data_IF_739779463892
#
_entry.id   IF_739779463892
#
_cell.length_a   1.000
_cell.length_b   1.000
_cell.length_c   1.000
_cell.angle_alpha   90.00
_cell.angle_beta   90.00
_cell.angle_gamma   90.00
#
_symmetry.space_group_name_H-M   'P 1'
#
loop_
_entity.id
_entity.type
_entity.pdbx_description
1 polymer ?
#
# COMPACT_ATOMS: atom_id res chain seq x y z
N UNK A 1 43.05 18.00 -37.48
CA UNK A 1 43.81 17.10 -36.25
C UNK A 1 43.38 15.75 -35.91
N UNK A 2 44.12 15.53 -35.41
CA UNK A 2 44.29 13.98 -34.39
C UNK A 2 42.80 13.80 -33.70
N UNK A 3 42.81 14.86 -32.63
CA UNK A 3 41.55 14.88 -31.78
C UNK A 3 41.03 16.21 -32.04
N UNK A 4 39.13 16.42 -32.02
CA UNK A 4 38.48 17.59 -32.17
C UNK A 4 39.18 18.62 -31.53
N UNK A 5 38.76 18.34 -29.71
CA UNK A 5 39.28 18.97 -28.86
C UNK A 5 39.84 18.55 -28.25
N UNK A 6 41.23 19.16 -27.27
CA UNK A 6 42.41 18.27 -26.92
C UNK A 6 42.33 19.45 -25.90
N UNK A 7 42.17 19.14 -24.38
CA UNK A 7 42.67 19.45 -22.97
C UNK A 7 44.12 18.60 -22.49
N UNK A 8 45.11 19.47 -22.74
CA UNK A 8 46.30 18.98 -22.05
C UNK A 8 46.61 19.06 -20.28
N UNK A 9 47.42 18.39 -20.00
CA UNK A 9 48.05 18.75 -18.04
C UNK A 9 47.65 20.13 -18.12
N UNK A 10 47.61 20.32 -16.71
CA UNK A 10 47.19 21.07 -15.73
C UNK A 10 46.82 22.15 -16.23
N UNK A 11 45.91 22.37 -17.57
CA UNK A 11 44.91 22.90 -17.91
C UNK A 11 43.21 22.52 -17.45
N UNK A 12 42.40 24.02 -17.13
CA UNK A 12 41.29 23.90 -16.40
C UNK A 12 40.78 24.45 -17.47
N UNK A 13 39.17 23.36 -18.11
CA UNK A 13 38.80 23.92 -19.22
C UNK A 13 37.06 23.53 -19.01
N UNK A 14 36.40 24.41 -19.49
CA UNK A 14 35.10 25.07 -19.46
C UNK A 14 34.46 24.45 -21.19
N UNK A 15 33.91 23.31 -21.71
CA UNK A 15 33.80 22.86 -22.90
C UNK A 15 32.29 23.13 -23.10
N UNK A 16 31.47 23.67 -23.76
CA UNK A 16 29.88 23.44 -24.01
C UNK A 16 29.84 24.02 -25.37
N UNK A 17 28.68 23.60 -25.48
CA UNK A 17 27.70 23.74 -26.93
C UNK A 17 28.74 23.48 -28.37
N UNK A 18 29.99 22.77 -28.13
CA UNK A 18 30.60 22.39 -29.42
C UNK A 18 29.83 21.46 -30.21
N UNK A 19 29.94 21.45 -31.34
CA UNK A 19 29.69 20.19 -32.59
C UNK A 19 31.40 19.81 -32.94
N UNK A 20 31.88 18.59 -32.87
CA UNK A 20 32.71 17.80 -33.10
C UNK A 20 32.12 16.29 -33.66
N UNK A 21 32.70 16.52 -35.04
CA UNK A 21 32.79 15.59 -36.08
C UNK A 21 33.87 14.89 -36.96
N UNK A 22 33.54 13.61 -36.95
CA UNK A 22 34.46 12.88 -38.18
C UNK A 22 36.24 13.35 -37.62
N UNK A 23 36.59 13.52 -36.57
CA UNK A 23 38.00 13.56 -35.99
C UNK A 23 38.46 12.11 -35.83
N UNK A 24 39.72 12.42 -36.24
CA UNK A 24 40.48 11.06 -37.03
C UNK A 24 40.96 10.09 -35.38
N UNK A 25 40.89 10.51 -34.40
CA UNK A 25 40.61 10.06 -33.21
C UNK A 25 39.49 10.19 -32.11
N UNK A 26 39.32 10.57 -30.76
CA UNK A 26 38.73 11.52 -29.66
C UNK A 26 37.86 12.45 -30.61
N UNK A 27 36.46 12.75 -30.42
CA UNK A 27 35.91 14.23 -30.48
C UNK A 27 36.48 14.90 -29.49
N UNK A 28 36.33 14.66 -28.10
CA UNK A 28 36.65 15.58 -27.12
C UNK A 28 37.40 15.12 -26.33
N UNK A 29 38.99 15.16 -25.83
CA UNK A 29 39.54 14.50 -24.32
C UNK A 29 40.38 15.32 -23.35
N UNK A 30 39.99 14.84 -22.34
CA UNK A 30 41.17 15.60 -21.38
C UNK A 30 42.13 14.57 -20.84
N UNK A 31 43.20 15.03 -20.99
CA UNK A 31 44.38 14.46 -20.41
C UNK A 31 45.62 14.63 -19.58
N UNK A 32 45.41 14.98 -18.25
CA UNK A 32 45.66 14.95 -17.05
C UNK A 32 45.36 16.21 -16.67
N UNK A 33 44.31 17.32 -17.71
CA UNK A 33 43.46 18.24 -16.87
C UNK A 33 42.74 18.24 -16.14
N UNK A 34 41.87 19.10 -15.98
CA UNK A 34 40.54 19.25 -15.49
C UNK A 34 39.52 20.33 -15.97
N UNK A 35 38.33 19.60 -15.78
CA UNK A 35 36.99 20.97 -16.13
C UNK A 35 35.66 20.18 -16.03
N UNK A 36 35.08 20.98 -17.12
CA UNK A 36 34.02 20.36 -17.67
C UNK A 36 33.37 20.71 -19.03
N UNK A 37 32.79 19.14 -19.77
CA UNK A 37 32.36 19.20 -20.89
C UNK A 37 31.05 18.87 -20.45
N UNK A 38 30.61 19.73 -21.62
CA UNK A 38 28.35 20.18 -21.09
C UNK A 38 27.94 20.48 -22.74
N UNK A 39 26.79 19.93 -23.16
CA UNK A 39 26.13 20.34 -24.14
C UNK A 39 26.26 20.25 -25.02
N UNK A 40 28.22 19.36 -25.61
CA UNK A 40 28.47 19.35 -26.95
C UNK A 40 28.03 17.93 -27.78
N UNK A 41 28.05 17.87 -28.94
CA UNK A 41 27.70 16.84 -29.56
C UNK A 41 28.62 16.46 -30.32
N UNK A 42 28.83 15.53 -30.31
CA UNK A 42 30.09 14.40 -30.16
C UNK A 42 29.96 13.11 -31.58
N UNK A 43 30.10 13.37 -32.77
CA UNK A 43 29.76 12.06 -33.58
C UNK A 43 30.29 11.77 -34.63
N UNK A 44 30.16 10.68 -35.35
CA UNK A 44 31.07 10.29 -35.71
C UNK A 44 32.71 9.76 -35.64
N UNK A 45 32.87 10.22 -35.30
CA UNK A 45 34.76 10.05 -34.63
C UNK A 45 35.16 8.76 -34.48
N UNK A 46 36.54 9.23 -34.81
CA UNK A 46 37.41 7.97 -35.04
C UNK A 46 37.33 7.19 -33.85
N UNK A 47 37.46 7.19 -32.48
CA UNK A 47 37.68 6.72 -31.57
C UNK A 47 36.26 7.04 -30.43
N UNK A 48 36.95 7.18 -29.17
CA UNK A 48 35.05 7.99 -28.40
C UNK A 48 34.92 9.06 -28.59
N UNK A 49 33.53 9.53 -28.04
CA UNK A 49 33.48 10.73 -28.02
C UNK A 49 34.17 11.57 -27.46
N UNK A 50 33.69 11.27 -26.12
CA UNK A 50 34.38 11.55 -24.76
C UNK A 50 35.47 10.46 -24.59
N UNK A 51 36.91 11.43 -23.98
CA UNK A 51 38.24 10.68 -23.04
C UNK A 51 38.37 11.47 -21.94
N UNK A 52 38.61 10.86 -21.08
CA UNK A 52 39.49 10.99 -19.89
C UNK A 52 40.77 10.25 -19.75
N UNK A 53 41.80 10.90 -19.36
CA UNK A 53 43.12 9.77 -19.37
C UNK A 53 44.51 10.11 -18.49
N UNK A 54 44.80 9.94 -18.12
CA UNK A 54 46.26 10.32 -17.76
C UNK A 54 45.63 11.24 -15.96
N UNK A 55 45.12 10.35 -15.04
CA UNK A 55 44.35 11.46 -14.07
C UNK A 55 43.90 12.53 -14.29
N UNK A 56 43.20 12.73 -15.28
CA UNK A 56 41.95 13.81 -15.29
C UNK A 56 41.25 13.71 -14.45
N UNK A 57 40.34 15.04 -13.87
CA UNK A 57 39.39 14.88 -13.43
C UNK A 57 38.59 15.63 -13.79
N UNK A 58 37.49 15.22 -14.37
CA UNK A 58 36.22 16.18 -14.83
C UNK A 58 35.01 15.92 -15.13
N UNK A 59 33.52 16.46 -15.29
CA UNK A 59 32.58 16.43 -15.54
C UNK A 59 31.98 15.97 -16.78
N UNK A 60 31.67 15.42 -17.18
CA UNK A 60 30.55 14.78 -18.52
C UNK A 60 28.83 15.21 -18.25
N UNK A 61 28.67 16.01 -18.96
CA UNK A 61 26.73 16.33 -18.51
C UNK A 61 26.24 16.95 -19.54
N UNK A 62 25.33 15.84 -20.31
CA UNK A 62 24.32 16.64 -21.24
C UNK A 62 25.10 16.38 -22.46
N UNK A 63 25.96 15.65 -22.59
CA UNK A 63 26.76 15.63 -24.66
C UNK A 63 26.02 14.54 -24.96
N UNK A 64 25.84 14.72 -26.30
CA UNK A 64 25.58 13.60 -26.77
C UNK A 64 26.74 13.14 -27.99
N UNK A 65 26.66 11.77 -27.63
CA UNK A 65 28.18 10.62 -27.92
C UNK A 65 27.35 9.77 -28.97
N UNK A 66 27.54 9.97 -30.04
CA UNK A 66 26.33 9.00 -31.04
C UNK A 66 27.34 8.45 -32.59
N UNK A 67 27.27 7.25 -32.73
CA UNK A 67 28.39 6.72 -34.17
C UNK A 67 29.94 7.12 -33.87
N UNK A 68 30.27 7.14 -32.50
CA UNK A 68 31.94 7.09 -32.49
C UNK A 68 32.03 5.45 -32.48
N UNK A 69 33.31 5.64 -33.51
CA UNK A 69 34.14 3.76 -33.86
C UNK A 69 34.71 3.39 -32.22
N UNK A 70 34.68 4.08 -31.63
CA UNK A 70 35.05 3.59 -29.84
C UNK A 70 33.98 4.12 -28.98
N UNK A 71 33.74 4.12 -27.77
CA UNK A 71 32.83 4.23 -26.78
C UNK A 71 32.35 5.84 -27.16
N UNK A 72 30.98 5.81 -26.23
CA UNK A 72 30.53 7.58 -26.26
C UNK A 72 31.47 7.79 -25.21
N UNK A 73 31.62 7.66 -24.29
CA UNK A 73 32.62 8.21 -23.47
C UNK A 73 34.31 6.56 -22.97
N UNK A 74 35.09 6.97 -22.81
CA UNK A 74 35.87 6.43 -22.22
C UNK A 74 36.81 7.04 -21.30
N UNK A 75 36.85 6.31 -19.86
CA UNK A 75 37.95 6.60 -19.05
C UNK A 75 39.11 5.94 -18.55
N UNK A 76 40.00 5.92 -18.47
CA UNK A 76 41.89 5.60 -18.76
C UNK A 76 42.61 5.98 -17.72
N UNK A 77 43.53 5.26 -16.86
CA UNK A 77 44.84 5.82 -16.47
C UNK A 77 44.51 6.68 -14.82
N UNK A 78 43.91 6.25 -13.97
CA UNK A 78 43.65 7.36 -12.89
C UNK A 78 42.76 8.01 -13.11
N UNK A 79 42.10 8.25 -14.21
CA UNK A 79 40.98 9.62 -14.25
C UNK A 79 39.60 9.33 -13.28
N UNK A 80 39.27 10.31 -13.13
CA UNK A 80 38.05 10.35 -12.09
C UNK A 80 36.73 11.28 -13.16
N UNK A 81 35.60 10.31 -13.42
CA UNK A 81 34.43 11.16 -14.23
C UNK A 81 33.17 11.44 -13.62
N UNK A 82 33.09 12.15 -13.38
CA UNK A 82 31.52 12.52 -13.34
C UNK A 82 30.83 12.68 -14.30
N UNK A 83 29.79 11.94 -14.29
CA UNK A 83 28.82 12.16 -15.49
C UNK A 83 26.99 12.30 -14.70
N UNK A 84 26.75 12.60 -16.08
CA UNK A 84 25.16 13.16 -15.73
C UNK A 84 24.39 13.62 -17.05
N UNK A 85 23.59 12.90 -17.31
CA UNK A 85 22.33 13.21 -18.54
C UNK A 85 23.35 13.41 -20.00
N UNK A 86 24.09 12.11 -20.55
CA UNK A 86 24.82 12.72 -21.50
C UNK A 86 23.76 11.54 -22.19
N UNK A 87 24.41 11.64 -23.29
CA UNK A 87 23.17 10.72 -24.56
C UNK A 87 23.72 9.93 -25.49
N UNK A 88 23.65 8.54 -25.69
CA UNK A 88 24.86 7.55 -26.71
C UNK A 88 23.81 7.18 -27.64
N UNK A 89 24.35 6.91 -28.69
CA UNK A 89 23.49 5.81 -29.54
C UNK A 89 24.48 5.62 -30.69
N UNK A 90 24.46 4.54 -31.34
CA UNK A 90 25.09 3.27 -31.83
C UNK A 90 26.96 3.94 -31.95
N UNK A 91 27.05 3.60 -30.71
CA UNK A 91 28.93 3.64 -30.86
C UNK A 91 29.60 2.08 -30.42
N UNK A 92 29.88 2.29 -31.44
CA UNK A 92 30.70 0.81 -32.24
C UNK A 92 31.47 -0.28 -31.06
N UNK A 93 31.56 0.40 -29.84
CA UNK A 93 32.19 -0.29 -28.46
C UNK A 93 31.32 -0.22 -27.51
N UNK A 94 30.35 0.73 -27.12
CA UNK A 94 29.76 0.99 -26.42
C UNK A 94 29.22 2.10 -25.73
N UNK A 95 28.67 2.51 -24.78
CA UNK A 95 28.27 3.81 -23.96
C UNK A 95 29.58 4.26 -23.25
N UNK A 96 29.43 3.77 -22.16
CA UNK A 96 30.81 3.57 -21.01
C UNK A 96 31.62 2.63 -21.12
N UNK A 97 33.01 3.11 -20.75
CA UNK A 97 33.73 1.71 -20.62
C UNK A 97 34.94 2.66 -19.79
N UNK A 98 35.56 1.99 -18.58
CA UNK A 98 36.11 2.21 -17.55
C UNK A 98 37.37 1.23 -17.99
N UNK A 99 38.85 1.50 -17.74
CA UNK A 99 39.65 0.90 -17.29
C UNK A 99 41.31 1.57 -16.62
N UNK A 100 41.78 0.32 -16.29
CA UNK A 100 42.97 0.72 -15.28
C UNK A 100 41.92 1.30 -13.96
N UNK A 101 43.21 2.16 -13.28
CA UNK A 101 42.93 2.72 -12.58
C UNK A 101 41.73 3.89 -12.39
N UNK A 102 41.14 3.84 -13.75
CA UNK A 102 39.79 4.89 -13.42
C UNK A 102 38.75 4.99 -12.87
N UNK A 103 37.83 5.68 -12.59
CA UNK A 103 36.68 5.84 -11.91
C UNK A 103 35.61 6.80 -12.90
N UNK A 104 34.24 5.78 -13.08
CA UNK A 104 33.55 6.91 -13.57
C UNK A 104 32.51 6.48 -12.33
N UNK A 105 31.90 8.14 -11.75
CA UNK A 105 31.18 8.95 -10.43
C UNK A 105 29.63 8.86 -11.23
N UNK A 106 28.47 7.98 -10.88
CA UNK A 106 27.33 8.73 -10.76
C UNK A 106 26.58 9.80 -9.72
N UNK A 107 25.92 10.88 -10.04
CA UNK A 107 25.05 11.20 -8.77
C UNK A 107 24.43 11.14 -7.87
N UNK A 108 24.89 10.84 -6.76
CA UNK A 108 23.68 10.43 -5.48
C UNK A 108 21.98 10.21 -5.94
N UNK A 109 21.23 9.21 -5.70
CA UNK A 109 19.49 9.40 -5.47
C UNK A 109 19.45 10.60 -4.84
N UNK A 110 18.30 11.08 -5.12
CA UNK A 110 18.01 12.58 -4.65
C UNK A 110 16.25 11.49 -4.04
N UNK A 111 15.78 12.71 -3.37
CA UNK A 111 14.15 12.49 -2.97
C UNK A 111 14.24 11.06 -2.51
N UNK A 112 15.08 10.40 -1.53
CA UNK A 112 14.95 9.17 -1.35
C UNK A 112 13.71 9.09 -0.15
N UNK A 113 12.26 8.67 0.07
CA UNK A 113 11.53 8.73 0.68
C UNK A 113 10.94 7.13 1.16
N UNK A 114 10.25 7.19 1.84
CA UNK A 114 9.84 5.85 3.01
C UNK A 114 8.26 6.22 2.36
N UNK A 115 7.62 4.76 2.53
CA UNK A 115 6.00 4.70 2.41
C UNK A 115 5.23 3.64 3.08
N UNK A 116 4.04 3.50 3.01
CA UNK A 116 3.42 2.29 3.53
C UNK A 116 4.18 1.10 4.79
N UNK A 117 4.92 2.49 5.74
CA UNK A 117 5.78 1.96 6.63
C UNK A 117 4.80 1.42 7.60
N UNK A 118 5.18 -0.53 8.64
CA UNK A 118 4.25 -1.24 8.85
C UNK A 118 5.14 -1.54 9.93
N UNK A 119 5.14 -2.72 10.83
CA UNK A 119 5.57 -3.19 11.33
C UNK A 119 6.56 -4.25 11.41
N UNK A 120 6.26 -4.97 10.12
CA UNK A 120 7.26 -5.52 9.29
C UNK A 120 7.57 -5.32 8.09
N UNK A 121 7.76 -4.31 7.33
CA UNK A 121 7.88 -3.73 6.20
C UNK A 121 7.79 -2.29 6.18
N UNK A 122 8.33 -1.60 4.94
CA UNK A 122 8.14 -0.12 4.27
C UNK A 122 8.86 -0.51 2.61
N UNK A 123 8.37 0.60 2.03
CA UNK A 123 8.54 0.82 0.95
C UNK A 123 9.29 1.80 0.50
N UNK A 124 10.80 2.22 0.11
CA UNK A 124 11.55 2.84 -0.13
C UNK A 124 11.32 3.34 -1.40
N UNK A 125 11.51 4.87 -1.74
CA UNK A 125 11.04 5.17 -3.14
C UNK A 125 12.09 6.54 -3.29
N UNK A 126 12.80 6.73 -4.70
CA UNK A 126 13.89 7.79 -4.56
C UNK A 126 13.62 8.19 -6.05
N UNK A 127 14.44 9.36 -6.53
CA UNK A 127 14.67 10.02 -7.93
C UNK A 127 15.01 8.60 -9.07
N UNK A 128 14.69 9.01 -9.92
CA UNK A 128 15.57 8.10 -10.81
C UNK A 128 17.33 8.99 -11.26
N UNK A 129 18.36 8.54 -11.11
CA UNK A 129 19.96 8.83 -11.66
C UNK A 129 20.37 8.25 -13.13
N UNK A 130 20.56 9.73 -13.75
CA UNK A 130 20.42 9.73 -15.20
C UNK A 130 22.00 8.65 -15.99
N UNK A 131 21.72 7.61 -16.36
CA UNK A 131 23.20 6.66 -16.44
C UNK A 131 22.83 5.84 -15.74
N UNK A 132 22.12 5.43 -14.33
CA UNK A 132 22.53 4.79 -13.69
C UNK A 132 21.69 2.68 -14.25
N UNK A 133 22.35 1.71 -14.37
CA UNK A 133 21.81 0.27 -14.76
C UNK A 133 21.18 0.12 -13.32
N UNK A 134 21.11 0.34 -11.97
CA UNK A 134 20.43 0.38 -10.94
C UNK A 134 20.68 0.58 -9.46
N UNK A 135 20.60 0.18 -8.65
CA UNK A 135 20.54 0.66 -7.53
C UNK A 135 21.19 -0.27 -6.64
N UNK A 136 21.69 -0.19 -5.44
CA UNK A 136 22.05 -0.64 -4.47
C UNK A 136 21.15 -0.21 -3.19
N UNK A 137 20.62 -1.33 -2.41
CA UNK A 137 19.82 -0.72 -1.24
C UNK A 137 20.55 -1.20 -0.37
N UNK A 138 21.06 -0.51 0.59
CA UNK A 138 21.66 -0.66 2.42
C UNK A 138 20.38 -0.41 3.25
N UNK A 139 20.43 -1.17 4.17
CA UNK A 139 20.08 -0.54 5.65
C UNK A 139 21.37 -1.54 6.99
N UNK A 140 20.64 -0.27 8.17
CA UNK A 140 21.44 -1.02 9.34
C UNK A 140 20.04 -0.86 10.25
N UNK A 141 20.36 -1.18 11.72
CA UNK A 141 19.83 -0.27 12.60
C UNK A 141 19.88 0.89 13.06
N UNK A 142 19.94 1.65 13.90
CA UNK A 142 19.87 2.93 14.58
C UNK A 142 21.12 2.48 15.94
N UNK A 143 21.81 1.32 15.83
CA UNK A 143 22.68 1.09 17.08
C UNK A 143 23.78 1.45 16.36
N UNK A 144 24.56 2.11 17.77
CA UNK A 144 25.94 2.70 17.66
C UNK A 144 26.93 1.92 16.58
N UNK A 145 27.16 0.68 16.89
CA UNK A 145 28.46 -0.04 16.27
C UNK A 145 28.04 -0.45 14.60
N UNK A 146 26.61 -0.55 14.40
CA UNK A 146 25.55 -0.99 13.48
C UNK A 146 26.30 -0.78 12.23
N UNK A 147 26.25 -1.57 10.97
CA UNK A 147 27.23 -1.28 9.81
C UNK A 147 26.15 -1.26 8.86
N UNK A 148 26.71 -0.86 7.71
CA UNK A 148 25.68 -0.54 6.54
C UNK A 148 25.50 -2.35 5.80
N UNK A 149 24.58 -2.86 5.47
CA UNK A 149 24.91 -3.86 5.12
C UNK A 149 23.73 -3.36 3.60
N UNK A 150 24.68 -4.53 2.37
CA UNK A 150 23.70 -4.53 1.27
C UNK A 150 22.26 -5.21 1.04
N UNK A 151 21.25 -4.49 1.19
CA UNK A 151 20.01 -5.39 1.52
C UNK A 151 19.05 -5.66 0.12
N UNK A 152 19.43 -5.13 -0.78
CA UNK A 152 18.59 -5.44 -2.36
C UNK A 152 19.90 -4.89 -3.56
N UNK A 153 19.73 -5.12 -4.82
CA UNK A 153 20.09 -4.43 -6.16
C UNK A 153 18.48 -4.63 -6.54
N UNK A 154 18.35 -3.25 -7.29
CA UNK A 154 16.95 -3.32 -8.23
C UNK A 154 17.87 -2.59 -9.30
N UNK A 155 17.59 -3.34 -10.57
CA UNK A 155 17.26 -3.19 -11.74
C UNK A 155 16.53 -2.76 -12.68
N UNK A 156 15.14 -2.77 -12.22
CA UNK A 156 13.82 -2.18 -12.61
C UNK A 156 13.11 -1.11 -11.66
N UNK A 157 13.03 0.07 -12.26
CA UNK A 157 12.45 1.14 -11.37
C UNK A 157 13.34 2.06 -10.28
N UNK A 158 12.20 2.40 -9.47
CA UNK A 158 13.18 3.20 -8.37
C UNK A 158 12.26 3.21 -7.37
N UNK A 159 12.12 1.90 -6.95
CA UNK A 159 11.29 1.15 -5.76
C UNK A 159 12.04 0.31 -5.27
N UNK A 160 11.78 -0.07 -3.68
CA UNK A 160 11.95 -1.22 -3.03
C UNK A 160 10.86 -1.36 -1.74
N UNK A 161 10.96 -2.82 -1.68
CA UNK A 161 9.88 -2.94 -0.34
C UNK A 161 10.41 -3.75 0.14
N UNK A 162 11.03 -3.47 1.93
CA UNK A 162 11.73 -4.05 2.66
C UNK A 162 10.99 -4.94 3.89
N UNK A 163 11.11 -6.09 3.44
CA UNK A 163 10.49 -7.54 4.74
C UNK A 163 10.86 -7.65 5.63
N UNK A 164 10.38 -8.33 6.96
CA UNK A 164 11.19 -9.10 7.76
C UNK A 164 11.71 -7.68 8.60
N UNK A 165 11.01 -6.75 8.73
CA UNK A 165 11.58 -5.93 9.83
C UNK A 165 10.57 -6.22 11.46
N UNK A 166 11.82 -5.89 12.33
CA UNK A 166 11.46 -5.83 14.06
C UNK A 166 10.79 -4.38 14.25
N UNK A 167 9.30 -4.35 14.36
CA UNK A 167 8.27 -3.69 15.05
C UNK A 167 9.04 -2.79 16.28
N UNK A 168 8.57 -1.33 15.96
CA UNK A 168 9.03 -0.48 17.19
C UNK A 168 10.56 -0.45 16.74
N UNK A 169 11.45 -0.68 15.67
CA UNK A 169 12.55 -0.55 15.42
C UNK A 169 13.06 0.25 14.88
N UNK A 170 14.13 1.02 15.50
CA UNK A 170 14.44 2.41 14.15
C UNK A 170 15.78 1.52 12.69
N UNK A 171 15.49 1.92 12.00
CA UNK A 171 16.63 1.44 10.55
C UNK A 171 17.17 3.02 10.05
N UNK A 172 18.16 2.63 9.35
CA UNK A 172 18.74 3.70 8.41
C UNK A 172 19.08 2.99 6.98
N UNK A 173 18.50 3.45 6.05
CA UNK A 173 18.83 3.44 4.90
C UNK A 173 19.31 4.56 4.23
N UNK A 174 20.08 3.61 2.94
CA UNK A 174 21.12 4.51 2.38
C UNK A 174 20.74 3.89 0.43
N UNK A 175 20.72 4.50 -0.37
CA UNK A 175 20.29 4.00 -1.65
C UNK A 175 22.01 4.79 -2.87
N UNK A 176 22.15 3.63 -3.50
CA UNK A 176 23.49 3.81 -4.59
C UNK A 176 23.17 3.81 -6.04
N UNK A 177 23.39 4.65 -7.13
CA UNK A 177 23.00 4.03 -8.02
C UNK A 177 24.69 3.36 -8.94
N UNK A 178 24.30 2.45 -9.49
CA UNK A 178 26.07 2.34 -10.18
C UNK A 178 25.76 1.62 -11.79
N UNK A 179 26.47 2.05 -12.74
CA UNK A 179 26.64 1.63 -14.02
C UNK A 179 27.29 0.28 -14.24
N UNK A 180 26.89 -0.39 -14.85
CA UNK A 180 27.71 -1.74 -15.57
C UNK A 180 28.34 -0.96 -16.97
N UNK A 181 29.60 -1.12 -16.40
CA UNK A 181 30.18 -1.10 -17.39
C UNK A 181 31.40 -2.21 -18.40
N UNK A 182 31.71 -2.37 -19.36
CA UNK A 182 32.14 -3.93 -19.89
C UNK A 182 33.11 -4.49 -18.91
N UNK A 183 33.70 -4.13 -18.12
CA UNK A 183 34.85 -4.69 -17.06
C UNK A 183 34.54 -4.85 -15.81
N UNK A 184 33.63 -3.56 -15.70
CA UNK A 184 33.48 -3.14 -14.14
C UNK A 184 32.45 -2.47 -13.67
N UNK A 185 31.84 -2.58 -12.74
CA UNK A 185 30.68 -2.04 -11.89
C UNK A 185 31.59 -0.72 -11.49
N UNK A 186 30.58 0.32 -11.71
CA UNK A 186 31.01 1.86 -11.24
C UNK A 186 30.24 2.40 -9.93
N UNK A 187 30.30 2.67 -9.11
CA UNK A 187 29.15 3.05 -7.93
C UNK A 187 29.41 4.35 -7.88
N UNK A 188 28.38 5.28 -8.14
CA UNK A 188 27.58 6.59 -7.56
C UNK A 188 28.03 6.71 -5.91
N UNK A 189 27.55 8.29 -5.48
CA UNK A 189 27.45 8.39 -4.18
C UNK A 189 26.69 7.90 -3.75
N UNK A 190 26.42 7.91 -2.67
CA UNK A 190 25.42 7.42 -1.52
C UNK A 190 24.46 8.46 -1.72
N UNK A 191 23.16 8.22 -1.38
CA UNK A 191 22.35 9.05 -0.75
C UNK A 191 22.23 9.67 0.70
N UNK A 192 21.54 10.50 0.72
CA UNK A 192 21.25 11.19 2.37
C UNK A 192 20.80 9.70 3.20
N UNK A 193 21.14 9.79 4.33
CA UNK A 193 20.65 8.73 5.21
C UNK A 193 18.93 8.99 5.24
N UNK A 194 18.41 7.75 5.74
CA UNK A 194 16.93 7.92 5.58
C UNK A 194 16.58 6.80 6.64
N UNK A 195 16.22 7.97 8.03
CA UNK A 195 16.28 7.25 9.12
C UNK A 195 14.40 7.28 9.38
N UNK A 196 14.18 5.98 9.69
CA UNK A 196 12.21 5.07 9.70
C UNK A 196 12.67 4.35 10.95
N UNK A 197 11.27 4.72 11.91
CA UNK A 197 11.02 4.37 12.37
C UNK A 197 9.90 3.44 12.28
N UNK A 198 9.78 1.70 12.51
CA UNK A 198 8.89 0.85 12.47
C UNK A 198 7.73 1.20 13.70
N UNK A 199 6.60 0.38 12.70
CA UNK A 199 4.86 0.41 13.24
C UNK A 199 4.88 -0.54 14.14
N UNK A 200 4.22 -0.80 15.02
CA UNK A 200 3.02 -1.84 15.78
C UNK A 200 2.10 -2.07 14.84
N UNK A 201 2.16 -3.44 14.93
CA UNK A 201 1.00 -4.39 14.49
C UNK A 201 -0.50 -4.52 15.23
N UNK A 202 -1.64 -4.43 15.01
CA UNK A 202 -2.77 -4.49 15.72
C UNK A 202 -3.17 -5.99 15.30
N UNK A 203 -2.54 -6.57 14.36
CA UNK A 203 -3.04 -8.61 14.22
C UNK A 203 -2.58 -8.50 15.71
N UNK A 204 -3.71 -9.65 16.08
CA UNK A 204 -3.44 -10.45 17.41
C UNK A 204 -4.08 -9.58 19.10
N UNK A 205 -4.32 -7.93 18.11
CA UNK A 205 -5.35 -7.36 19.62
C UNK A 205 -6.26 -8.33 19.89
N UNK A 206 -6.78 -7.60 20.99
CA UNK A 206 -7.86 -8.57 22.05
C UNK A 206 -8.60 -7.14 22.27
N UNK A 207 -10.14 -7.56 22.19
CA UNK A 207 -11.01 -6.68 22.44
C UNK A 207 -12.29 -6.74 23.79
N UNK A 208 -12.77 -5.99 24.35
CA UNK A 208 -14.05 -6.32 25.17
C UNK A 208 -15.36 -5.74 24.60
N UNK A 209 -15.50 -6.42 23.27
CA UNK A 209 -16.85 -6.13 22.65
C UNK A 209 -17.59 -7.04 23.29
N UNK A 210 -18.74 -6.48 23.23
CA UNK A 210 -19.98 -7.99 23.40
C UNK A 210 -20.11 -8.71 22.22
N UNK A 211 -20.61 -10.17 22.08
CA UNK A 211 -20.70 -11.19 21.07
C UNK A 211 -21.87 -11.09 20.57
N UNK A 212 -22.90 -10.21 21.07
CA UNK A 212 -24.13 -9.79 20.72
C UNK A 212 -24.70 -8.20 21.04
N UNK A 213 -25.33 -7.96 19.80
CA UNK A 213 -26.39 -6.58 20.35
C UNK A 213 -28.01 -6.90 20.03
N UNK A 214 -28.82 -6.01 20.27
CA UNK A 214 -30.83 -6.33 19.94
C UNK A 214 -30.45 -5.77 18.04
N UNK A 215 -31.02 -6.33 18.07
CA UNK A 215 -31.86 -5.77 16.22
C UNK A 215 -32.67 -4.41 16.81
N UNK A 216 -32.49 -3.34 15.50
CA UNK A 216 -33.64 -2.43 16.29
C UNK A 216 -33.87 -2.09 14.43
N UNK A 217 -33.32 -2.29 13.60
CA UNK A 217 -33.27 -1.80 12.01
C UNK A 217 -32.75 -0.80 11.27
N UNK A 218 -31.27 -0.24 12.25
CA UNK A 218 -30.74 0.58 11.74
C UNK A 218 -29.22 0.23 12.46
N UNK A 219 -28.34 1.25 12.17
CA UNK A 219 -26.84 0.78 11.96
C UNK A 219 -26.65 -0.11 13.82
N UNK A 220 -25.67 -0.85 14.14
CA UNK A 220 -25.73 -1.00 15.53
C UNK A 220 -23.60 -1.31 15.26
N UNK A 221 -23.32 -0.31 16.14
CA UNK A 221 -22.06 0.01 16.34
C UNK A 221 -21.63 0.30 17.83
N UNK A 222 -20.34 -0.77 18.48
CA UNK A 222 -20.14 -0.52 19.58
C UNK A 222 -19.31 -0.03 20.07
N UNK A 223 -19.10 0.66 21.73
CA UNK A 223 -18.01 1.01 21.95
C UNK A 223 -18.06 0.24 23.00
N UNK A 224 -15.97 -0.04 22.88
CA UNK A 224 -15.26 -0.93 23.17
C UNK A 224 -13.88 -0.79 23.02
N UNK A 225 -13.05 -1.01 24.08
CA UNK A 225 -11.76 -0.83 24.35
C UNK A 225 -10.96 -2.17 23.36
N UNK A 226 -9.93 -1.58 22.65
CA UNK A 226 -8.89 -2.67 21.60
C UNK A 226 -7.53 -2.57 23.09
N UNK A 227 -6.86 -3.78 22.79
CA UNK A 227 -6.06 -4.02 23.73
C UNK A 227 -4.64 -4.61 22.60
N UNK A 228 -3.71 -4.25 22.63
CA UNK A 228 -2.30 -4.92 22.45
C UNK A 228 -1.05 -5.13 23.35
N UNK A 229 -0.80 -6.54 23.65
CA UNK A 229 0.26 -6.43 24.80
C UNK A 229 -0.17 -6.00 26.37
N UNK A 230 -1.53 -5.95 26.13
CA UNK A 230 -2.25 -5.25 27.26
C UNK A 230 -2.17 -3.97 27.38
N UNK A 231 -1.98 -3.26 26.90
CA UNK A 231 -2.00 -1.60 27.07
C UNK A 231 -3.25 -1.55 26.56
N UNK A 232 -3.96 -0.33 26.52
CA UNK A 232 -5.48 -0.28 26.21
C UNK A 232 -5.01 1.15 25.03
N UNK A 233 -5.49 0.77 23.65
CA UNK A 233 -5.18 1.86 22.57
C UNK A 233 -6.24 3.01 22.53
N UNK A 234 -5.99 4.11 22.09
CA UNK A 234 -6.94 5.42 21.98
C UNK A 234 -6.94 5.50 20.50
N UNK A 235 -8.88 5.06 20.60
CA UNK A 235 -9.80 5.70 19.44
C UNK A 235 -9.55 6.94 18.46
N UNK A 236 -9.21 6.60 17.52
CA UNK A 236 -9.00 8.12 16.55
C UNK A 236 -7.57 8.24 16.58
N UNK A 237 -6.82 7.80 17.37
CA UNK A 237 -5.15 7.94 17.51
C UNK A 237 -4.51 6.40 17.41
N UNK A 238 -4.47 5.49 17.54
CA UNK A 238 -3.96 4.42 17.45
C UNK A 238 -4.88 3.77 16.69
N UNK A 239 -6.15 3.66 16.52
CA UNK A 239 -6.70 2.99 15.71
C UNK A 239 -8.43 3.73 15.43
N UNK A 240 -8.69 3.26 14.13
CA UNK A 240 -10.40 3.83 13.59
C UNK A 240 -10.48 2.01 13.89
N UNK A 241 -12.10 2.17 13.57
CA UNK A 241 -12.95 1.13 13.43
C UNK A 241 -13.86 1.19 12.09
N UNK A 242 -14.31 0.34 11.17
CA UNK A 242 -14.98 0.22 10.27
C UNK A 242 -16.42 -1.12 10.51
N UNK A 243 -17.51 -1.08 10.53
CA UNK A 243 -18.58 -1.78 10.36
C UNK A 243 -18.57 -1.97 9.09
N UNK A 244 -19.22 -3.26 9.00
CA UNK A 244 -19.97 -4.02 7.78
C UNK A 244 -21.37 -5.00 8.44
N UNK A 245 -22.49 -5.08 7.53
CA UNK A 245 -23.52 -6.08 7.97
C UNK A 245 -23.77 -5.97 9.38
N UNK A 246 -23.97 -4.99 9.74
CA UNK A 246 -24.37 -3.91 10.95
C UNK A 246 -25.69 -3.54 11.00
N UNK A 247 -26.84 -4.04 10.24
CA UNK A 247 -27.89 -3.64 10.41
C UNK A 247 -29.07 -4.39 10.15
N UNK A 248 -29.03 -5.97 9.81
CA UNK A 248 -30.09 -6.77 9.77
C UNK A 248 -29.23 -7.68 10.61
N UNK A 249 -30.57 -8.35 11.29
CA UNK A 249 -30.07 -9.73 11.90
C UNK A 249 -29.23 -10.39 10.86
N UNK A 250 -28.27 -10.97 11.95
CA UNK A 250 -27.25 -11.94 11.56
C UNK A 250 -25.94 -11.54 11.99
N UNK A 251 -24.63 -12.05 11.61
CA UNK A 251 -23.20 -11.74 12.05
C UNK A 251 -22.64 -10.51 11.55
N UNK A 252 -22.57 -9.34 12.15
CA UNK A 252 -22.31 -8.44 11.83
C UNK A 252 -20.75 -8.21 12.13
N UNK A 253 -19.80 -7.40 11.18
CA UNK A 253 -18.23 -7.44 11.45
C UNK A 253 -18.02 -5.54 11.69
N UNK A 254 -16.83 -5.83 12.62
CA UNK A 254 -15.81 -4.76 12.83
C UNK A 254 -14.78 -4.80 12.25
N UNK A 255 -14.22 -4.20 11.53
CA UNK A 255 -12.87 -4.32 11.47
C UNK A 255 -12.07 -2.61 12.12
N UNK A 256 -10.88 -3.12 12.82
CA UNK A 256 -10.30 -2.45 13.94
C UNK A 256 -8.61 -2.24 12.68
N UNK A 257 -8.63 -0.87 12.52
CA UNK A 257 -7.59 -0.85 11.56
C UNK A 257 -6.54 0.34 12.38
N UNK A 258 -5.31 -0.03 12.50
CA UNK A 258 -4.39 0.37 13.38
C UNK A 258 -3.80 2.02 12.43
N UNK A 259 -3.77 3.11 12.86
CA UNK A 259 -3.49 4.20 12.57
C UNK A 259 -2.50 4.86 13.67
N UNK A 260 -1.87 6.19 13.39
CA UNK A 260 -0.48 6.88 14.23
C UNK A 260 0.54 5.51 13.60
N UNK A 261 0.43 5.41 15.18
CA UNK A 261 1.85 4.46 15.55
C UNK A 261 1.57 2.59 15.18
N UNK A 262 0.47 2.73 14.79
CA UNK A 262 0.00 1.23 14.86
C UNK A 262 -0.30 0.64 13.30
N UNK A 263 -0.03 -0.32 12.57
CA UNK A 263 -0.64 -0.42 11.12
C UNK A 263 -1.32 -1.88 11.23
N UNK A 264 -2.02 -2.45 9.66
CA UNK A 264 -2.73 -3.57 9.77
C UNK A 264 -4.27 -3.04 9.97
N UNK A 265 -4.77 -4.73 10.00
CA UNK A 265 -5.92 -4.60 10.85
C UNK A 265 -6.62 -6.12 11.35
N UNK A 266 -7.66 -5.88 12.23
CA UNK A 266 -8.25 -7.20 12.84
C UNK A 266 -9.79 -6.89 12.95
N UNK A 267 -10.20 -8.17 12.18
CA UNK A 267 -11.47 -8.09 12.23
C UNK A 267 -12.38 -8.90 13.60
N UNK A 268 -13.38 -8.34 13.90
CA UNK A 268 -13.77 -9.05 14.86
C UNK A 268 -15.87 -9.24 14.54
N UNK A 269 -16.42 -10.32 14.96
CA UNK A 269 -17.95 -10.41 14.88
C UNK A 269 -18.39 -10.38 16.18
N UNK A 270 -20.03 -9.92 16.02
CA UNK A 270 -20.64 -9.60 16.57
C UNK A 270 -22.22 -10.60 15.99
N UNK A 271 -23.32 -10.79 16.98
CA UNK A 271 -24.32 -11.28 15.93
C UNK A 271 -25.36 -9.81 16.78
N UNK A 272 -26.16 -9.76 15.55
CA UNK A 272 -27.25 -9.20 15.90
C UNK A 272 -28.89 -9.83 15.73
N UNK A 273 -29.19 -10.04 17.31
CA UNK A 273 -30.08 -10.92 17.53
C UNK A 273 -31.59 -10.01 17.75
N UNK A 274 -32.68 -10.40 17.76
CA UNK A 274 -33.73 -10.42 18.09
C UNK A 274 -33.63 -10.03 19.74
N UNK A 275 -34.55 -9.77 20.31
CA UNK A 275 -34.00 -9.14 21.36
C UNK A 275 -35.27 -10.67 22.23
N UNK A 276 -34.67 -11.42 22.98
CA UNK A 276 -35.68 -13.21 23.26
C UNK A 276 -36.68 -12.03 24.36
N UNK A 277 -36.82 -11.61 24.69
CA UNK A 277 -38.27 -11.02 25.34
C UNK A 277 -38.62 -9.91 24.85
N UNK A 278 -37.98 -9.56 23.18
CA UNK A 278 -39.51 -8.76 22.70
C UNK A 278 -39.60 -9.76 21.87
N UNK A 279 -39.26 -10.93 21.67
CA UNK A 279 -39.71 -12.08 20.61
C UNK A 279 -40.73 -13.25 20.82
N UNK A 280 -41.47 -12.85 19.93
CA UNK A 280 -42.78 -14.13 20.50
C UNK A 280 -43.03 -14.86 19.32
N UNK A 281 -42.81 -16.42 19.82
CA UNK A 281 -43.12 -17.13 18.43
C UNK A 281 -44.20 -17.89 18.91
N UNK A 282 -45.34 -17.70 17.53
CA UNK A 282 -46.74 -18.28 17.80
C UNK A 282 -46.43 -19.26 16.48
N UNK A 283 -46.88 -20.86 17.06
CA UNK A 283 -47.13 -22.18 15.97
C UNK A 283 -48.14 -21.71 15.69
N UNK A 284 -48.22 -22.15 14.29
CA UNK A 284 -49.77 -22.67 13.53
C UNK A 284 -50.98 -23.15 14.32
N UNK A 285 -50.53 -24.16 15.55
CA UNK A 285 -51.12 -24.98 16.26
C UNK A 285 -51.67 -24.53 17.04
N UNK A 286 -51.39 -23.20 17.61
CA UNK A 286 -51.59 -21.77 18.56
C UNK A 286 -53.07 -21.60 17.61
N UNK A 287 -52.69 -21.04 16.83
CA UNK A 287 -53.92 -20.20 15.70
C UNK A 287 -54.87 -21.22 15.52
N UNK A 288 -54.72 -22.51 15.36
CA UNK A 288 -55.59 -23.12 14.68
C UNK A 288 -56.85 -23.59 16.00
N UNK A 289 -56.75 -23.48 16.74
CA UNK A 289 -57.66 -23.82 18.11
C UNK A 289 -59.16 -23.62 18.24
N UNK A 290 -59.04 -22.06 17.49
CA UNK A 290 -60.21 -21.33 17.47
C UNK A 290 -61.11 -21.49 16.17
N UNK A 291 -60.51 -21.53 15.25
CA UNK A 291 -60.69 -22.01 13.70
C UNK A 291 -61.36 -22.72 13.31
N UNK A 292 -61.90 -23.86 14.50
CA UNK A 292 -62.71 -24.57 14.15
C UNK A 292 -64.32 -24.90 14.23
N UNK A 293 -64.43 -23.61 15.23
CA UNK A 293 -65.69 -23.67 15.17
C UNK A 293 -66.71 -22.84 14.21
N UNK A 294 -66.53 -22.33 13.08
CA UNK A 294 -66.82 -21.55 12.06
C UNK A 294 -66.80 -22.47 10.85
N UNK A 295 -66.60 -23.11 10.77
CA UNK A 295 -66.16 -23.61 8.96
C UNK A 295 -64.70 -22.90 8.44
N UNK A 296 -64.37 -23.50 7.18
CA UNK A 296 -63.23 -22.95 6.46
C UNK A 296 -62.58 -21.65 6.68
N UNK A 297 -61.18 -21.91 7.83
CA UNK A 297 -60.60 -20.27 8.00
C UNK A 297 -60.98 -19.40 7.05
N UNK A 298 -61.17 -18.34 6.73
CA UNK A 298 -60.56 -17.21 5.89
C UNK A 298 -59.53 -16.37 6.43
N UNK A 299 -58.83 -16.19 5.34
CA UNK A 299 -57.12 -14.90 5.67
C UNK A 299 -57.94 -13.31 6.80
N UNK A 300 -58.77 -13.18 6.82
CA UNK A 300 -59.68 -12.32 7.72
C UNK A 300 -59.96 -13.03 8.92
N UNK A 301 -59.91 -14.33 9.56
CA UNK A 301 -59.87 -14.94 10.96
C UNK A 301 -58.56 -15.25 11.09
N UNK A 302 -57.97 -15.80 10.00
CA UNK A 302 -56.37 -15.96 10.61
C UNK A 302 -55.50 -14.96 11.24
N UNK A 303 -56.19 -13.57 10.57
CA UNK A 303 -55.34 -12.65 11.31
C UNK A 303 -56.06 -11.96 12.42
N UNK A 304 -57.10 -12.64 12.80
CA UNK A 304 -57.89 -11.81 13.92
C UNK A 304 -57.21 -12.33 15.24
N UNK A 305 -56.98 -13.81 14.62
CA UNK A 305 -56.51 -14.89 15.69
C UNK A 305 -54.88 -14.22 15.91
N UNK A 306 -54.32 -14.02 14.65
CA UNK A 306 -52.70 -13.31 15.22
C UNK A 306 -52.61 -12.16 16.13
N UNK A 307 -54.01 -11.63 16.05
CA UNK A 307 -53.88 -10.04 16.53
C UNK A 307 -53.96 -10.53 18.10
N UNK A 308 -55.19 -11.14 18.09
CA UNK A 308 -55.77 -11.68 19.55
C UNK A 308 -54.48 -12.33 20.40
N UNK A 309 -53.80 -12.94 20.02
CA UNK A 309 -52.67 -13.94 20.25
C UNK A 309 -51.67 -12.85 20.75
N UNK A 310 -51.22 -12.07 20.13
CA UNK A 310 -50.37 -10.79 20.32
C UNK A 310 -50.48 -10.24 21.25
N UNK A 311 -52.18 -9.31 21.40
CA UNK A 311 -52.29 -8.69 22.64
C UNK A 311 -52.75 -9.08 23.45
N UNK A 312 -52.89 -10.85 23.87
CA UNK A 312 -52.79 -11.87 25.07
C UNK A 312 -51.09 -11.81 25.63
N UNK A 313 -50.31 -11.96 24.63
CA UNK A 313 -49.16 -12.04 25.18
C UNK A 313 -48.21 -10.74 25.64
N UNK A 314 -48.40 -9.48 24.47
CA UNK A 314 -48.12 -8.48 25.16
C UNK A 314 -48.25 -7.63 26.63
N UNK A 315 -50.09 -8.24 27.01
CA UNK A 315 -50.22 -7.61 28.32
C UNK A 315 -49.50 -8.05 29.60
N UNK A 316 -49.01 -9.56 29.29
CA UNK A 316 -48.10 -10.38 30.32
C UNK A 316 -46.55 -9.94 29.76
N UNK A 317 -45.84 -8.82 29.06
CA UNK A 317 -44.69 -8.81 29.15
C UNK A 317 -44.75 -7.03 28.68
N UNK A 318 -43.53 -6.59 29.55
CA UNK A 318 -43.18 -5.14 29.49
C UNK A 318 -41.83 -4.98 28.25
N UNK A 319 -42.33 -4.72 27.27
CA UNK A 319 -41.99 -4.79 26.49
C UNK A 319 -41.50 -2.96 25.50
N UNK A 320 -41.05 -2.79 25.42
CA UNK A 320 -40.55 -1.30 24.33
C UNK A 320 -40.67 -1.64 22.89
N UNK A 321 -40.33 -2.75 22.37
CA UNK A 321 -40.15 -2.98 20.88
C UNK A 321 -40.62 -4.28 20.50
N UNK A 322 -41.74 -4.76 21.43
CA UNK A 322 -42.00 -6.23 20.98
C UNK A 322 -41.13 -6.92 19.41
N UNK A 323 -41.22 -8.11 18.84
CA UNK A 323 -40.72 -8.74 17.11
C UNK A 323 -41.74 -9.83 17.99
N UNK A 324 -42.86 -10.32 16.89
CA UNK A 324 -43.48 -11.36 16.50
C UNK A 324 -43.18 -12.15 15.62
N UNK A 325 -42.89 -13.42 16.19
CA UNK A 325 -42.23 -14.36 14.71
C UNK A 325 -43.22 -15.17 14.61
N UNK A 326 -44.33 -15.32 13.53
CA UNK A 326 -45.33 -16.56 13.35
C UNK A 326 -44.77 -17.42 12.54
N UNK A 327 -44.97 -18.98 13.03
CA UNK A 327 -44.48 -19.93 12.36
C UNK A 327 -45.46 -20.79 11.00
N UNK A 328 -45.77 -20.22 9.92
CA UNK A 328 -46.67 -20.29 9.00
C UNK A 328 -45.59 -20.95 7.28
N UNK A 329 -46.38 -21.79 7.02
CA UNK A 329 -45.74 -22.70 5.47
C UNK A 329 -45.94 -21.63 4.32
N UNK A 330 -46.51 -20.27 4.64
CA UNK A 330 -46.67 -19.68 3.36
C UNK A 330 -46.98 -18.27 3.79
N UNK A 331 -46.80 -17.54 2.99
CA UNK A 331 -47.03 -15.75 3.51
C UNK A 331 -48.32 -15.43 3.54
N UNK A 332 -48.89 -16.03 2.65
CA UNK A 332 -50.72 -16.04 3.40
C UNK A 332 -51.34 -16.23 4.49
N UNK A 333 -50.72 -17.05 5.49
CA UNK A 333 -50.80 -17.28 6.49
C UNK A 333 -50.31 -16.33 7.37
N UNK A 334 -49.74 -15.39 7.15
CA UNK A 334 -48.93 -14.79 8.47
C UNK A 334 -49.86 -13.44 8.41
N UNK A 335 -50.88 -12.88 7.25
CA UNK A 335 -51.53 -11.62 6.98
C UNK A 335 -52.13 -11.40 8.00
N UNK A 336 -51.61 -10.85 9.06
CA UNK A 336 -52.64 -10.26 10.17
C UNK A 336 -53.19 -8.60 9.91
N UNK A 337 -54.48 -9.11 8.71
CA UNK A 337 -54.90 -7.59 8.02
C UNK A 337 -55.89 -7.31 9.40
N UNK A 338 -56.73 -8.17 10.50
CA UNK A 338 -57.54 -8.14 11.29
C UNK A 338 -57.18 -7.15 12.41
N UNK A 339 -57.42 -6.10 12.58
CA UNK A 339 -57.28 -5.03 13.74
C UNK A 339 -55.58 -4.54 13.29
N UNK A 340 -54.84 -4.15 12.09
CA UNK A 340 -53.36 -3.81 11.77
C UNK A 340 -53.94 -2.41 12.22
N UNK A 341 -55.03 -1.33 12.36
CA UNK A 341 -54.65 -0.35 12.60
C UNK A 341 -54.68 -0.72 14.36
N UNK A 342 -54.49 -1.63 15.01
CA UNK A 342 -54.51 -1.49 16.24
C UNK A 342 -52.74 -1.93 17.24
N UNK A 343 -52.86 -2.85 15.49
CA UNK A 343 -50.85 -3.22 15.74
C UNK A 343 -50.60 -3.06 14.39
N UNK A 344 -49.17 -2.09 14.65
CA UNK A 344 -48.62 -1.84 13.56
C UNK A 344 -47.86 -3.13 13.20
N UNK A 345 -48.63 -4.04 12.54
CA UNK A 345 -47.96 -5.50 12.28
C UNK A 345 -47.19 -5.47 10.75
N UNK A 346 -46.26 -5.40 10.81
CA UNK A 346 -45.14 -6.16 9.65
C UNK A 346 -45.21 -7.43 9.19
N UNK A 347 -45.30 -7.94 8.25
CA UNK A 347 -45.31 -9.37 7.79
C UNK A 347 -43.88 -9.28 6.81
N UNK A 348 -43.22 -10.11 6.85
CA UNK A 348 -41.98 -10.61 6.37
C UNK A 348 -41.55 -12.24 6.63
N UNK A 349 -40.44 -12.05 5.35
CA UNK A 349 -40.23 -13.91 5.70
C UNK A 349 -39.39 -13.80 6.69
N UNK A 350 -39.20 -14.81 7.33
CA UNK A 350 -38.33 -15.22 8.24
C UNK A 350 -36.60 -15.82 7.96
N UNK A 351 -36.64 -15.82 6.32
CA UNK A 351 -35.60 -15.82 5.97
C UNK A 351 -34.90 -14.67 6.22
N UNK A 352 -35.75 -13.42 6.34
CA UNK A 352 -35.13 -12.44 6.08
C UNK A 352 -34.42 -11.85 7.61
N UNK A 353 -34.74 -12.56 8.64
CA UNK A 353 -35.00 -12.27 10.22
C UNK A 353 -33.46 -13.45 10.55
N UNK A 354 -33.26 -14.44 10.19
CA UNK A 354 -32.63 -15.74 11.14
C UNK A 354 -31.71 -16.31 9.53
N UNK A 355 -32.40 -16.27 8.49
CA UNK A 355 -31.54 -17.00 7.06
C UNK A 355 -32.56 -17.94 7.43
N UNK A 356 -33.61 -18.54 7.47
CA UNK A 356 -34.52 -19.68 7.49
C UNK A 356 -35.53 -19.66 6.67
N UNK A 357 -35.87 -20.23 5.95
CA UNK A 357 -37.34 -20.16 5.13
C UNK A 357 -38.66 -20.40 5.89
N UNK A 358 -38.78 -19.36 6.62
CA UNK A 358 -39.97 -19.48 7.38
C UNK A 358 -40.24 -17.89 7.03
N UNK A 359 -41.96 -18.12 7.31
CA UNK A 359 -42.40 -16.60 7.11
C UNK A 359 -42.65 -16.01 8.76
N UNK A 360 -42.60 -15.64 9.12
CA UNK A 360 -42.71 -14.32 10.54
C UNK A 360 -43.51 -12.86 10.11
N UNK A 361 -44.43 -12.76 11.30
CA UNK A 361 -44.67 -11.20 11.67
C UNK A 361 -44.19 -10.51 12.93
N UNK A 362 -43.82 -9.24 12.64
CA UNK A 362 -43.66 -8.42 14.24
C UNK A 362 -44.13 -6.90 14.11
N UNK A 363 -44.28 -6.70 15.44
CA UNK A 363 -44.91 -5.12 15.99
C UNK A 363 -43.87 -4.30 15.78
#
# INVERSE_FOLDING_TARGET
GSNGIKITKEAKADVRKNTVKKSKNHGLIFTGGSGKASDNILEENGLSGLMADNSASVEFFNNTCNKNKGYGIKANKKSQVKISGNSFADNSKGDVYVTGSAAVLLNAPDNVKSQDICSDKLTLTWDEVSQADGYYVYRKTDAEDAEFEQIATVTDGTSFTDYGLVPKTRYVYKVKAFLDTVDSVQEGSDSADMNIKTKLTIVGCTTNMRGSMSYTGKERTQIFDVFVDGETLIPDVDYRTVYSDNVNIGTAKVTVIGIGQYCDSADFQFDIMLKSDNVMVIKPQELNRKSIVTGKPTMKSQGYEVAEAVKDKLDHTSHREPAIVVNYNSPSQVIAKARADMLDLRVRSYRELTGETIYGAWL
#
